data_IF_478591543543
#
_entry.id   IF_478591543543
#
_cell.length_a   1.000
_cell.length_b   1.000
_cell.length_c   1.000
_cell.angle_alpha   90.00
_cell.angle_beta   90.00
_cell.angle_gamma   90.00
#
_symmetry.space_group_name_H-M   'P 1'
#
loop_
_entity.id
_entity.type
_entity.pdbx_description
1 polymer ?
#
# COMPACT_ATOMS: atom_id res chain seq x y z
N UNK A 1 -80.49 2.45 2.13
CA UNK A 1 -79.82 3.75 2.24
C UNK A 1 -78.69 3.59 1.42
N UNK A 2 -78.55 4.31 0.61
CA UNK A 2 -77.22 4.17 0.05
C UNK A 2 -77.41 6.27 -0.42
N UNK A 3 -76.12 6.88 0.05
CA UNK A 3 -75.82 7.95 -0.12
C UNK A 3 -74.63 8.32 -0.63
N UNK A 4 -74.35 9.41 -1.75
CA UNK A 4 -73.59 9.40 -2.62
C UNK A 4 -72.65 10.85 -2.39
N UNK A 5 -71.60 11.50 -2.83
CA UNK A 5 -70.88 12.83 -3.17
C UNK A 5 -69.66 12.70 -2.47
N UNK A 6 -68.87 13.12 -2.94
CA UNK A 6 -68.14 14.42 -4.59
C UNK A 6 -66.99 14.06 -5.48
N UNK A 7 -67.18 14.13 -6.65
CA UNK A 7 -66.70 15.56 -7.23
C UNK A 7 -65.22 15.45 -7.42
N UNK A 8 -64.75 14.87 -8.45
CA UNK A 8 -64.20 15.64 -9.57
C UNK A 8 -63.02 17.22 -9.59
N UNK A 9 -62.10 16.78 -10.23
CA UNK A 9 -61.46 17.56 -11.03
C UNK A 9 -60.26 17.63 -12.07
N UNK A 10 -59.62 17.07 -13.28
CA UNK A 10 -58.46 16.80 -13.29
C UNK A 10 -57.73 18.33 -14.54
N UNK A 11 -56.81 18.54 -14.17
CA UNK A 11 -56.32 19.23 -15.31
C UNK A 11 -55.14 18.97 -16.06
N UNK A 12 -54.98 18.84 -17.04
CA UNK A 12 -53.67 18.38 -18.26
C UNK A 12 -53.16 20.11 -18.95
N UNK A 13 -51.81 19.94 -18.55
CA UNK A 13 -51.52 21.48 -19.71
C UNK A 13 -50.37 20.52 -20.94
N UNK A 14 -50.57 20.05 -21.76
CA UNK A 14 -49.31 19.91 -23.27
C UNK A 14 -49.77 21.52 -23.78
N UNK A 15 -48.06 21.96 -24.07
CA UNK A 15 -47.59 23.03 -24.76
C UNK A 15 -46.52 22.80 -25.62
N UNK A 16 -46.58 22.59 -26.99
CA UNK A 16 -45.79 22.55 -28.22
C UNK A 16 -45.63 23.71 -28.37
N UNK A 17 -44.49 24.29 -28.51
CA UNK A 17 -43.66 25.24 -29.81
C UNK A 17 -42.56 25.01 -30.04
N UNK A 18 -42.55 24.70 -31.16
CA UNK A 18 -41.49 24.83 -32.43
C UNK A 18 -41.28 25.80 -32.77
N UNK A 19 -40.30 26.45 -33.16
CA UNK A 19 -39.29 27.44 -34.06
C UNK A 19 -37.85 27.27 -34.09
N UNK A 20 -37.79 26.98 -35.73
CA UNK A 20 -36.85 26.57 -36.68
C UNK A 20 -35.77 28.13 -36.24
N UNK A 21 -34.43 27.76 -36.85
CA UNK A 21 -33.81 28.50 -37.78
C UNK A 21 -32.06 28.41 -37.68
N UNK A 22 -31.89 28.64 -38.69
CA UNK A 22 -30.38 28.93 -39.02
C UNK A 22 -29.12 27.71 -39.13
N UNK A 23 -28.60 27.29 -39.98
CA UNK A 23 -27.14 26.77 -40.55
C UNK A 23 -26.42 27.72 -41.28
N UNK A 24 -25.56 28.26 -41.22
CA UNK A 24 -24.38 27.88 -42.55
C UNK A 24 -23.43 27.41 -41.86
N UNK A 25 -22.35 26.43 -42.03
CA UNK A 25 -21.98 25.66 -43.62
C UNK A 25 -20.34 27.06 -43.43
N UNK A 26 -19.28 26.31 -43.98
CA UNK A 26 -18.32 26.86 -44.55
C UNK A 26 -16.91 27.37 -43.85
N UNK A 27 -15.91 27.12 -43.87
CA UNK A 27 -15.00 26.35 -45.43
C UNK A 27 -13.28 26.10 -44.95
N UNK A 28 -13.26 25.15 -45.52
CA UNK A 28 -11.56 24.37 -45.31
C UNK A 28 -10.25 25.59 -45.73
N UNK A 29 -9.37 26.01 -45.00
CA UNK A 29 -8.14 26.11 -45.10
C UNK A 29 -6.85 24.83 -45.38
N UNK A 30 -6.59 24.81 -45.98
CA UNK A 30 -4.84 24.12 -46.04
C UNK A 30 -3.38 24.95 -46.12
N UNK A 31 -2.93 25.11 -45.54
CA UNK A 31 -1.62 25.71 -45.52
C UNK A 31 -0.90 25.17 -45.23
N UNK A 32 0.12 24.63 -46.60
CA UNK A 32 1.13 23.43 -47.05
C UNK A 32 2.39 25.70 -46.45
N UNK A 33 3.83 24.92 -45.76
CA UNK A 33 5.05 25.41 -45.75
C UNK A 33 5.78 24.35 -45.15
N UNK A 34 6.94 24.38 -46.02
CA UNK A 34 8.40 23.50 -46.61
C UNK A 34 9.23 24.25 -46.17
N UNK A 35 10.51 23.34 -45.61
CA UNK A 35 12.14 23.37 -45.49
C UNK A 35 12.59 23.73 -44.59
N UNK A 36 13.48 23.34 -44.05
CA UNK A 36 14.77 22.79 -43.58
C UNK A 36 15.40 23.72 -42.03
N UNK A 37 16.61 23.13 -41.75
CA UNK A 37 17.50 22.40 -41.51
C UNK A 37 17.68 21.68 -40.43
N UNK A 38 18.19 20.34 -40.15
CA UNK A 38 19.78 20.14 -39.33
C UNK A 38 19.17 20.04 -37.55
N UNK A 39 19.73 19.56 -36.88
CA UNK A 39 20.55 18.86 -36.54
C UNK A 39 20.56 17.36 -36.16
N UNK A 40 21.04 16.49 -36.49
CA UNK A 40 20.87 14.80 -36.40
C UNK A 40 22.78 14.40 -35.39
N UNK A 41 22.86 14.90 -33.61
CA UNK A 41 23.75 14.38 -33.15
C UNK A 41 23.26 12.76 -33.02
N UNK A 42 23.40 11.82 -33.32
CA UNK A 42 23.47 10.86 -32.84
C UNK A 42 24.70 10.37 -32.03
N UNK A 43 25.26 10.29 -30.97
CA UNK A 43 26.30 9.49 -30.01
C UNK A 43 25.50 8.03 -29.67
N UNK A 44 25.47 7.26 -30.44
CA UNK A 44 24.93 5.74 -30.25
C UNK A 44 26.24 5.36 -29.16
N UNK A 45 26.05 5.06 -27.96
CA UNK A 45 26.65 4.59 -26.82
C UNK A 45 26.22 3.42 -26.57
N UNK A 46 26.26 2.25 -27.64
CA UNK A 46 26.31 1.05 -26.95
C UNK A 46 26.58 0.34 -25.92
N UNK A 47 25.85 0.33 -25.08
CA UNK A 47 26.33 0.23 -23.60
C UNK A 47 25.89 -1.49 -23.99
N UNK A 48 27.16 -2.06 -24.04
CA UNK A 48 26.98 -3.57 -23.56
C UNK A 48 26.35 -4.36 -22.52
N UNK A 49 25.18 -4.53 -22.73
CA UNK A 49 24.24 -4.95 -21.82
C UNK A 49 24.45 -6.20 -21.47
N UNK A 50 25.53 -7.07 -21.81
CA UNK A 50 25.83 -8.28 -21.68
C UNK A 50 27.25 -8.86 -20.26
N UNK A 51 26.04 -8.05 -19.25
CA UNK A 51 26.70 -8.80 -18.09
C UNK A 51 25.77 -8.29 -16.88
N UNK A 52 24.83 -9.08 -16.73
CA UNK A 52 23.67 -8.31 -15.75
C UNK A 52 23.37 -9.77 -15.10
N UNK A 53 24.74 -9.59 -14.03
CA UNK A 53 24.58 -10.44 -12.42
C UNK A 53 23.60 -10.37 -11.66
N UNK A 54 22.65 -10.89 -12.13
CA UNK A 54 21.42 -10.39 -10.78
C UNK A 54 21.58 -10.66 -9.78
N UNK A 55 21.87 -9.24 -9.34
CA UNK A 55 22.22 -9.53 -7.75
C UNK A 55 20.93 -9.68 -6.96
N UNK A 56 21.12 -10.87 -6.41
CA UNK A 56 19.57 -11.25 -5.70
C UNK A 56 19.41 -10.86 -4.64
N UNK A 57 19.01 -9.66 -4.55
CA UNK A 57 18.76 -9.26 -3.23
C UNK A 57 17.80 -10.27 -2.12
N UNK A 58 19.16 -9.95 -0.66
CA UNK A 58 18.30 -10.85 0.16
C UNK A 58 18.20 -9.92 0.96
N UNK A 59 17.17 -10.43 1.74
CA UNK A 59 16.01 -9.49 2.79
C UNK A 59 15.89 -10.91 3.95
N UNK A 60 16.38 -10.75 4.85
CA UNK A 60 16.83 -11.42 6.31
C UNK A 60 17.06 -13.02 5.96
N UNK A 61 18.32 -13.06 5.38
CA UNK A 61 18.70 -14.07 4.36
C UNK A 61 18.09 -14.69 3.46
N UNK A 62 17.10 -14.38 3.38
CA UNK A 62 16.13 -15.01 2.34
C UNK A 62 16.16 -14.60 0.55
N UNK A 63 16.34 -15.10 -0.60
CA UNK A 63 16.68 -14.15 -1.50
C UNK A 63 15.32 -13.53 -2.29
N UNK A 64 14.96 -11.86 -2.42
CA UNK A 64 13.83 -12.10 -3.13
C UNK A 64 13.48 -11.47 -4.36
N UNK A 65 13.37 -12.10 -5.30
CA UNK A 65 13.10 -12.34 -6.73
C UNK A 65 12.96 -10.69 -7.52
N UNK A 66 14.18 -10.14 -6.92
CA UNK A 66 14.11 -8.50 -7.75
C UNK A 66 14.45 -9.12 -9.25
N UNK A 67 13.73 -9.64 -10.43
CA UNK A 67 13.80 -9.39 -11.76
C UNK A 67 13.68 -8.58 -12.52
N UNK A 68 13.88 -7.25 -12.01
CA UNK A 68 13.77 -5.87 -12.08
C UNK A 68 15.20 -6.11 -11.66
N UNK A 69 16.14 -5.39 -12.06
CA UNK A 69 17.27 -4.70 -11.48
C UNK A 69 16.78 -3.56 -11.16
N UNK A 70 17.36 -3.14 -9.83
CA UNK A 70 16.89 -1.38 -9.97
C UNK A 70 17.05 -0.99 -10.97
N UNK A 71 17.25 -0.24 -12.19
CA UNK A 71 17.05 0.92 -12.31
C UNK A 71 16.21 1.83 -11.50
N UNK A 72 17.78 2.24 -10.53
CA UNK A 72 17.52 3.05 -10.33
C UNK A 72 17.09 4.23 -11.30
N UNK A 73 15.58 4.32 -10.89
CA UNK A 73 15.21 5.24 -12.01
C UNK A 73 15.96 6.77 -10.94
N UNK A 74 17.31 7.13 -11.63
CA UNK A 74 17.86 8.20 -11.46
C UNK A 74 16.37 9.37 -12.22
N UNK A 75 15.71 9.54 -10.89
CA UNK A 75 14.78 10.21 -10.60
C UNK A 75 15.41 11.59 -10.96
N UNK A 76 15.31 12.73 -12.22
CA UNK A 76 15.91 13.37 -11.98
C UNK A 76 15.98 14.47 -11.49
N UNK A 77 15.14 14.46 -10.21
CA UNK A 77 14.34 15.10 -9.05
C UNK A 77 15.48 15.13 -8.27
N UNK A 78 16.51 15.06 -8.23
CA UNK A 78 17.92 15.76 -7.63
C UNK A 78 18.64 17.35 -8.02
N UNK A 79 17.82 17.45 -9.33
CA UNK A 79 18.06 19.05 -9.74
C UNK A 79 17.40 20.10 -8.45
N UNK A 80 18.48 20.28 -7.91
CA UNK A 80 18.32 21.17 -6.91
C UNK A 80 16.47 21.62 -6.77
N UNK A 81 15.52 21.14 -5.01
CA UNK A 81 14.63 21.77 -4.90
C UNK A 81 14.72 23.22 -4.52
N UNK A 82 16.09 23.94 -4.38
CA UNK A 82 16.38 25.16 -4.41
C UNK A 82 15.09 26.23 -5.12
N UNK A 83 14.20 26.55 -4.16
CA UNK A 83 12.99 27.94 -4.48
C UNK A 83 11.70 27.14 -4.28
N UNK A 84 12.13 25.86 -4.21
CA UNK A 84 10.09 25.39 -4.20
C UNK A 84 10.02 25.85 -2.92
N UNK A 85 8.77 25.68 -2.52
CA UNK A 85 7.79 25.87 -1.32
C UNK A 85 7.97 24.48 -0.55
N UNK A 86 8.31 24.30 0.70
CA UNK A 86 9.08 23.16 1.67
C UNK A 86 7.72 23.00 2.53
N UNK A 87 7.40 21.79 2.88
CA UNK A 87 6.38 20.89 3.42
C UNK A 87 7.00 20.23 4.68
N UNK A 88 6.86 20.76 5.89
CA UNK A 88 7.45 20.20 6.98
C UNK A 88 6.08 19.53 7.65
N UNK A 89 6.94 18.01 7.96
CA UNK A 89 5.62 16.74 8.73
C UNK A 89 6.90 16.25 10.35
N UNK A 90 6.36 16.13 11.16
CA UNK A 90 7.12 15.55 12.09
C UNK A 90 7.35 15.94 13.79
N UNK A 91 6.69 17.04 13.37
CA UNK A 91 7.05 17.74 14.78
C UNK A 91 5.93 17.90 15.56
N UNK A 92 4.64 17.10 15.22
CA UNK A 92 3.73 17.19 15.84
C UNK A 92 4.01 15.87 16.77
N UNK A 93 2.29 15.36 17.66
CA UNK A 93 2.41 14.87 18.72
C UNK A 93 1.60 13.73 17.76
N UNK A 94 2.08 12.96 17.27
CA UNK A 94 1.25 11.74 16.47
C UNK A 94 1.09 10.41 17.04
N UNK A 95 1.41 10.25 18.66
CA UNK A 95 2.01 9.38 19.43
C UNK A 95 0.36 8.50 19.53
N UNK A 96 -0.60 8.78 18.83
CA UNK A 96 -1.98 8.20 19.33
C UNK A 96 -2.22 7.02 17.89
N UNK A 97 -1.40 7.04 17.41
CA UNK A 97 -1.54 5.77 15.77
C UNK A 97 -0.59 4.94 15.86
N UNK A 98 -0.97 3.95 15.67
CA UNK A 98 0.45 2.59 15.07
C UNK A 98 1.24 2.65 14.20
N UNK A 99 2.39 2.70 14.47
CA UNK A 99 3.62 2.44 13.50
C UNK A 99 3.15 2.27 12.04
N UNK A 100 2.50 1.52 11.58
CA UNK A 100 1.91 1.22 10.44
C UNK A 100 1.13 2.33 9.38
N UNK A 101 0.40 3.25 10.53
CA UNK A 101 -0.53 4.48 10.09
C UNK A 101 0.67 5.69 10.14
N UNK A 102 1.61 5.79 10.61
CA UNK A 102 3.10 6.32 10.57
C UNK A 102 3.69 6.42 9.28
N UNK A 103 3.68 5.05 8.71
CA UNK A 103 4.52 4.66 7.49
C UNK A 103 3.71 5.19 6.02
N UNK A 104 1.91 5.41 6.46
CA UNK A 104 1.15 6.13 5.38
C UNK A 104 0.86 7.26 5.36
N UNK A 105 1.30 7.82 6.46
CA UNK A 105 1.09 9.15 6.67
C UNK A 105 2.40 9.94 5.78
N UNK A 106 3.68 8.91 6.08
CA UNK A 106 4.76 9.54 5.41
C UNK A 106 4.62 9.66 3.73
N UNK A 107 4.22 8.19 3.06
CA UNK A 107 3.79 8.12 1.89
C UNK A 107 2.89 9.21 1.72
N UNK A 108 1.83 9.36 2.24
CA UNK A 108 0.61 10.46 1.77
C UNK A 108 1.13 11.83 1.40
N UNK A 109 2.58 12.03 2.53
CA UNK A 109 2.86 13.48 2.98
C UNK A 109 3.71 13.34 1.08
N UNK A 110 4.48 12.27 1.41
CA UNK A 110 5.46 12.39 -0.02
C UNK A 110 4.62 12.55 -1.49
N UNK A 111 2.97 12.42 -1.62
CA UNK A 111 2.02 12.41 -2.56
C UNK A 111 1.63 13.47 -2.25
N UNK A 112 1.51 13.96 -1.75
CA UNK A 112 0.66 15.35 -1.25
C UNK A 112 2.13 16.80 -1.67
N UNK A 113 3.35 16.68 -0.86
CA UNK A 113 4.33 17.37 -1.99
C UNK A 113 4.24 17.26 -2.97
N UNK A 114 4.01 16.73 -3.35
CA UNK A 114 4.29 16.01 -5.23
C UNK A 114 3.20 16.96 -6.19
N UNK A 115 1.63 16.70 -5.30
CA UNK A 115 0.59 16.84 -5.89
C UNK A 115 0.73 18.69 -6.06
N UNK A 116 1.49 19.29 -5.20
CA UNK A 116 1.93 20.51 -5.18
C UNK A 116 2.83 21.40 -5.34
N UNK A 117 3.87 20.48 -5.77
CA UNK A 117 4.80 20.87 -6.96
C UNK A 117 5.79 21.26 -5.44
N UNK A 118 5.87 20.80 -4.10
CA UNK A 118 6.53 21.23 -3.37
C UNK A 118 7.58 20.46 -2.37
N UNK A 119 8.57 20.73 -1.79
CA UNK A 119 9.41 19.63 -1.01
C UNK A 119 8.81 18.95 0.14
N UNK A 120 9.42 17.26 0.45
CA UNK A 120 9.07 17.51 1.49
C UNK A 120 9.92 17.50 2.59
N UNK A 121 10.01 18.18 3.80
CA UNK A 121 11.16 18.10 5.01
C UNK A 121 10.23 17.13 6.03
N UNK A 122 11.49 16.27 5.94
CA UNK A 122 11.06 15.75 8.10
C UNK A 122 11.62 15.93 8.95
N UNK A 123 11.40 16.71 10.17
CA UNK A 123 11.71 17.05 11.16
C UNK A 123 13.09 15.93 11.78
N UNK A 124 13.64 16.17 11.91
CA UNK A 124 14.84 14.74 12.13
C UNK A 124 14.54 14.23 13.49
N UNK A 125 14.09 14.61 14.72
CA UNK A 125 13.68 14.44 15.92
C UNK A 125 12.40 14.09 16.13
N UNK A 126 11.57 14.00 15.27
CA UNK A 126 10.27 13.66 14.49
C UNK A 126 9.68 12.72 15.02
N UNK A 127 8.42 11.78 14.55
CA UNK A 127 7.50 10.81 14.19
C UNK A 127 8.35 10.29 13.35
N UNK A 128 8.45 10.77 12.35
CA UNK A 128 8.87 10.32 10.81
C UNK A 128 10.06 9.49 10.66
N UNK A 129 10.98 10.44 11.10
CA UNK A 129 12.16 10.24 11.00
C UNK A 129 12.40 8.88 12.36
N UNK A 130 11.84 8.98 13.18
CA UNK A 130 11.98 7.78 14.59
C UNK A 130 11.45 6.24 13.49
N UNK A 131 10.18 6.28 12.96
CA UNK A 131 9.50 5.10 12.32
C UNK A 131 10.50 4.54 11.40
N UNK A 132 11.02 5.82 10.46
CA UNK A 132 11.27 5.42 9.29
C UNK A 132 12.96 4.39 9.98
N UNK A 133 13.63 5.19 10.76
CA UNK A 133 14.80 4.43 11.55
C UNK A 133 14.66 3.04 12.25
N UNK A 134 13.33 2.86 12.71
CA UNK A 134 13.18 2.01 13.70
C UNK A 134 12.99 0.58 12.75
N UNK A 135 12.16 0.72 11.37
CA UNK A 135 11.86 0.01 10.53
C UNK A 135 12.73 -0.66 9.78
N UNK A 136 13.39 0.40 8.95
CA UNK A 136 14.26 0.67 7.80
C UNK A 136 15.79 1.48 8.01
N UNK A 137 16.11 1.07 9.36
CA UNK A 137 17.31 1.61 9.82
C UNK A 137 19.04 1.21 9.31
N UNK A 138 18.75 -0.24 8.22
CA UNK A 138 19.67 -0.72 8.32
C UNK A 138 20.77 -1.03 9.11
N UNK A 139 21.68 -1.67 8.70
CA UNK A 139 23.19 -1.90 9.48
C UNK A 139 23.81 -0.93 10.05
N UNK A 140 23.52 -0.12 9.28
CA UNK A 140 24.34 1.46 9.40
C UNK A 140 24.40 2.11 11.02
N UNK A 141 25.62 1.90 11.45
CA UNK A 141 25.77 3.18 12.40
C UNK A 141 26.37 4.32 12.62
N UNK A 142 26.28 5.13 11.45
CA UNK A 142 25.84 6.17 10.75
C UNK A 142 24.74 6.68 10.31
N UNK A 143 24.06 7.54 10.92
CA UNK A 143 23.18 7.82 10.88
C UNK A 143 22.76 8.99 10.07
N UNK A 144 23.76 9.69 9.51
CA UNK A 144 24.20 10.93 8.14
C UNK A 144 24.30 10.22 7.04
N UNK A 145 24.97 8.90 6.83
CA UNK A 145 24.84 8.03 5.78
C UNK A 145 23.33 7.69 5.72
N UNK A 146 22.74 6.79 6.52
CA UNK A 146 21.35 6.74 6.59
C UNK A 146 20.33 7.68 5.71
N UNK A 147 20.89 8.96 6.67
CA UNK A 147 19.95 10.25 6.49
C UNK A 147 19.87 10.57 4.66
N UNK A 148 21.05 10.71 4.72
CA UNK A 148 21.21 10.77 2.68
C UNK A 148 20.49 9.71 2.10
N UNK A 149 20.61 8.78 2.30
CA UNK A 149 20.02 7.57 1.81
C UNK A 149 18.93 7.45 1.66
N UNK A 150 17.95 7.59 2.87
CA UNK A 150 16.41 8.02 2.84
C UNK A 150 16.23 9.33 2.12
N UNK A 151 16.69 10.09 2.31
CA UNK A 151 16.61 11.47 1.67
C UNK A 151 16.73 11.70 0.08
N UNK A 152 17.45 10.50 -0.80
CA UNK A 152 18.00 10.50 -1.74
C UNK A 152 16.90 9.22 -2.57
N UNK A 153 16.32 8.48 -1.71
CA UNK A 153 15.48 7.19 -2.25
C UNK A 153 14.08 7.88 -1.82
N UNK A 154 13.56 8.62 -1.17
CA UNK A 154 12.57 8.81 -1.16
C UNK A 154 12.11 10.28 -1.82
N UNK A 155 13.14 11.00 -1.92
CA UNK A 155 13.06 12.80 -2.48
C UNK A 155 12.60 13.60 -1.32
N UNK A 156 13.07 13.22 -0.40
CA UNK A 156 12.99 13.45 0.63
C UNK A 156 14.25 14.45 1.23
N UNK A 157 13.97 15.83 2.25
CA UNK A 157 14.68 16.25 3.07
C UNK A 157 14.52 16.04 4.66
N UNK A 158 16.01 15.85 5.25
CA UNK A 158 15.57 15.61 6.70
C UNK A 158 16.47 17.06 7.60
N UNK A 159 15.92 17.49 8.67
CA UNK A 159 16.51 18.58 9.02
C UNK A 159 16.18 18.57 9.99
N UNK A 160 17.24 19.08 11.65
CA UNK A 160 17.30 19.37 12.45
C UNK A 160 16.85 21.18 13.14
N UNK A 161 17.17 21.97 11.94
CA UNK A 161 16.53 23.12 12.30
C UNK A 161 15.31 23.89 12.03
N UNK A 162 14.98 24.70 12.84
CA UNK A 162 13.79 25.83 12.58
C UNK A 162 13.85 26.03 11.53
N UNK A 163 12.62 25.04 10.91
CA UNK A 163 11.72 24.96 8.93
C UNK A 163 10.57 26.17 9.22
N UNK A 164 11.17 26.96 8.07
CA UNK A 164 10.03 28.14 7.61
C UNK A 164 8.86 27.71 6.93
N UNK A 165 8.88 26.69 6.13
CA UNK A 165 7.92 25.97 5.27
C UNK A 165 6.55 25.78 5.85
N UNK A 166 5.53 25.34 5.01
CA UNK A 166 4.04 24.86 5.75
C UNK A 166 4.10 23.88 6.56
N UNK A 167 4.12 24.19 7.58
CA UNK A 167 3.73 22.81 8.40
C UNK A 167 2.13 22.05 8.56
N UNK A 168 2.33 20.71 8.16
CA UNK A 168 1.32 19.55 8.26
C UNK A 168 0.90 18.47 9.45
N UNK A 169 0.05 18.62 9.92
CA UNK A 169 0.56 17.15 10.66
C UNK A 169 0.32 15.76 10.49
N UNK A 170 0.66 15.14 11.41
CA UNK A 170 0.22 13.74 10.90
C UNK A 170 -0.91 13.39 10.70
N UNK A 171 -2.11 14.04 11.15
CA UNK A 171 -3.44 13.91 10.92
C UNK A 171 -3.68 13.61 9.72
N UNK A 172 -3.34 15.15 9.20
CA UNK A 172 -3.57 16.25 8.17
C UNK A 172 -2.88 14.79 7.09
N UNK A 173 -1.80 14.28 7.00
CA UNK A 173 -1.23 13.56 6.11
C UNK A 173 -1.86 12.24 6.14
N UNK A 174 -1.95 11.53 7.03
CA UNK A 174 -2.54 10.11 7.36
C UNK A 174 -4.27 10.48 6.26
N UNK A 175 -4.80 11.83 6.39
CA UNK A 175 -6.07 11.28 5.67
C UNK A 175 -5.93 12.01 4.53
N UNK A 176 -4.70 11.95 3.86
CA UNK A 176 -4.73 12.52 2.45
C UNK A 176 -4.94 11.91 1.50
N UNK A 177 -5.27 12.02 0.43
CA UNK A 177 -5.64 11.42 -0.45
C UNK A 177 -4.89 12.30 -2.33
N UNK A 178 -4.04 11.65 -3.03
CA UNK A 178 -3.21 12.20 -3.84
C UNK A 178 -4.40 11.88 -5.58
N UNK A 179 -4.29 12.53 -6.25
CA UNK A 179 -5.35 13.03 -7.48
C UNK A 179 -4.13 12.21 -8.25
N UNK A 180 -2.78 11.13 -8.10
CA UNK A 180 -2.32 10.69 -9.36
C UNK A 180 -2.89 9.92 -9.90
N UNK A 181 -2.71 9.01 -11.12
CA UNK A 181 -3.31 7.75 -11.20
C UNK A 181 -2.62 6.56 -10.59
N UNK A 182 -3.25 5.51 -10.22
CA UNK A 182 -2.94 4.52 -9.76
C UNK A 182 -1.57 3.55 -10.20
N UNK A 183 -1.35 3.78 -11.49
CA UNK A 183 -0.18 3.59 -12.03
C UNK A 183 1.32 4.48 -11.91
N UNK A 184 0.93 5.52 -12.29
CA UNK A 184 2.07 6.55 -11.45
C UNK A 184 2.12 5.97 -9.82
N UNK A 185 1.57 6.23 -8.91
CA UNK A 185 1.58 6.18 -7.68
C UNK A 185 2.58 5.06 -7.75
N UNK A 186 1.58 3.90 -7.89
CA UNK A 186 2.54 2.58 -7.38
C UNK A 186 3.97 2.25 -8.41
N UNK A 187 4.40 2.96 -9.70
CA UNK A 187 5.66 2.83 -10.09
C UNK A 187 6.54 3.63 -9.01
N UNK A 188 5.97 4.87 -8.78
CA UNK A 188 6.64 5.73 -8.07
C UNK A 188 6.84 4.40 -6.09
N UNK A 189 5.71 4.34 -5.50
CA UNK A 189 5.63 3.84 -4.30
C UNK A 189 7.12 2.43 -4.10
N UNK A 190 6.57 1.92 -5.26
CA UNK A 190 6.90 0.25 -5.16
C UNK A 190 9.02 0.55 -5.29
N UNK A 191 9.31 1.45 -5.84
CA UNK A 191 10.75 1.92 -5.70
C UNK A 191 11.45 2.12 -4.51
N UNK A 192 10.21 2.95 -3.75
CA UNK A 192 10.55 2.93 -2.60
C UNK A 192 10.38 2.47 -1.35
N UNK A 193 9.48 1.22 -1.73
CA UNK A 193 9.22 -0.12 -1.11
C UNK A 193 10.73 -0.68 -0.90
N UNK A 194 11.24 -0.65 -1.97
CA UNK A 194 11.90 -1.93 -2.67
C UNK A 194 13.49 -1.54 -1.68
N UNK A 195 13.58 -0.17 -1.65
CA UNK A 195 14.51 0.67 -1.16
C UNK A 195 14.47 0.30 0.35
N UNK A 196 13.58 0.81 1.34
CA UNK A 196 12.96 0.59 2.48
C UNK A 196 13.35 -0.86 3.14
N UNK A 197 12.74 -2.17 1.86
CA UNK A 197 13.10 -3.36 2.37
C UNK A 197 14.62 -3.97 2.23
N UNK A 198 15.42 -3.40 1.54
CA UNK A 198 16.84 -3.56 1.06
C UNK A 198 17.32 -3.01 2.85
N UNK A 199 16.95 -2.45 3.43
CA UNK A 199 17.74 -1.59 4.43
C UNK A 199 16.69 -1.82 6.04
N UNK A 200 16.22 -3.01 6.04
CA UNK A 200 15.77 -3.28 7.11
C UNK A 200 16.86 -3.21 8.58
N UNK A 201 16.05 -2.67 9.59
CA UNK A 201 16.68 -2.77 11.33
C UNK A 201 16.88 -3.99 11.35
N UNK A 202 18.37 -4.35 11.48
CA UNK A 202 18.78 -5.61 12.40
C UNK A 202 20.01 -5.10 13.52
N UNK A 203 19.77 -6.05 14.44
CA UNK A 203 20.56 -5.52 15.37
C UNK A 203 22.20 -5.95 15.50
N UNK A 204 22.73 -4.82 14.41
CA UNK A 204 24.04 -5.01 14.42
C UNK A 204 25.00 -3.46 15.02
N UNK A 205 23.96 -3.08 16.28
CA UNK A 205 24.90 -1.90 16.88
C UNK A 205 23.90 -1.20 18.44
N UNK A 206 25.01 -0.74 18.85
CA UNK A 206 24.65 -0.35 20.38
C UNK A 206 23.59 0.71 20.63
N UNK A 207 22.73 1.29 19.42
CA UNK A 207 22.32 2.59 19.23
C UNK A 207 20.49 2.50 19.88
N UNK A 208 20.46 1.43 20.36
CA UNK A 208 19.00 0.66 20.66
C UNK A 208 19.12 -0.18 21.91
N UNK A 209 19.05 0.20 23.03
CA UNK A 209 18.87 -0.56 24.21
C UNK A 209 17.88 -1.98 23.77
N UNK A 210 16.66 -1.60 23.10
CA UNK A 210 15.44 -2.26 23.18
C UNK A 210 15.87 -3.06 21.23
N UNK A 211 15.96 -4.74 21.40
CA UNK A 211 15.80 -5.51 20.00
C UNK A 211 14.97 -5.14 19.14
N UNK A 212 15.02 -4.56 18.95
CA UNK A 212 13.81 -4.28 17.83
C UNK A 212 14.66 -5.03 16.46
N UNK A 213 14.44 -6.24 16.67
CA UNK A 213 15.41 -6.88 14.80
C UNK A 213 14.00 -7.06 14.37
N UNK A 214 14.00 -6.37 12.56
CA UNK A 214 12.98 -7.01 11.65
C UNK A 214 12.81 -8.51 11.37
N UNK A 215 14.35 -8.36 11.56
CA UNK A 215 14.62 -10.09 10.75
C UNK A 215 13.80 -11.29 12.01
N UNK A 216 13.39 -11.28 13.25
CA UNK A 216 13.26 -11.45 14.66
C UNK A 216 12.24 -12.64 14.28
N UNK A 217 11.04 -12.26 13.36
CA UNK A 217 9.76 -12.97 13.41
C UNK A 217 10.33 -14.43 12.26
N UNK A 218 11.55 -14.35 11.28
CA UNK A 218 11.75 -14.95 10.47
C UNK A 218 13.16 -15.80 10.45
N UNK A 219 13.70 -15.34 12.06
CA UNK A 219 14.58 -16.43 12.35
C UNK A 219 14.25 -17.38 13.38
N UNK A 220 12.81 -17.18 13.77
CA UNK A 220 11.87 -17.94 14.18
C UNK A 220 11.22 -18.60 14.03
N UNK A 221 10.84 -18.63 12.53
CA UNK A 221 10.19 -19.66 11.67
C UNK A 221 11.41 -20.92 11.30
N UNK A 222 10.72 -22.42 10.83
CA UNK A 222 11.37 -23.00 10.36
C UNK A 222 12.36 -22.89 9.35
N UNK A 223 13.20 -23.63 8.64
CA UNK A 223 14.23 -23.21 8.00
C UNK A 223 13.49 -23.23 6.18
N UNK A 224 12.33 -23.99 6.39
CA UNK A 224 11.48 -23.70 4.99
C UNK A 224 11.41 -22.55 4.97
N UNK A 225 12.05 -22.66 2.98
CA UNK A 225 11.77 -21.06 1.92
C UNK A 225 9.97 -20.90 2.04
N UNK A 226 9.10 -22.07 2.16
CA UNK A 226 8.20 -21.91 1.74
C UNK A 226 7.06 -21.66 3.54
N UNK A 227 6.16 -21.43 3.54
CA UNK A 227 5.17 -20.72 4.35
C UNK A 227 4.15 -19.98 3.95
N UNK A 228 2.73 -19.69 4.98
CA UNK A 228 1.90 -19.09 4.64
C UNK A 228 1.55 -18.46 5.52
N UNK A 229 1.54 -16.73 5.92
CA UNK A 229 1.34 -15.85 6.97
C UNK A 229 -0.56 -15.34 6.89
N UNK A 230 -1.18 -15.13 7.80
CA UNK A 230 -2.18 -15.14 8.67
C UNK A 230 -2.05 -14.24 9.31
N UNK A 231 -2.63 -12.64 8.56
CA UNK A 231 -2.98 -11.58 9.41
C UNK A 231 -4.35 -10.96 10.08
N UNK A 232 -4.65 -11.61 10.78
CA UNK A 232 -6.34 -11.53 11.93
C UNK A 232 -6.07 -10.17 12.60
N UNK A 233 -7.11 -9.10 11.94
CA UNK A 233 -7.40 -7.76 12.45
C UNK A 233 -9.26 -7.55 13.40
N UNK A 234 -8.95 -7.96 14.21
CA UNK A 234 -10.81 -8.19 15.14
C UNK A 234 -10.94 -6.70 14.77
N UNK A 235 -10.19 -5.90 16.35
CA UNK A 235 -10.99 -4.81 16.52
C UNK A 235 -11.24 -4.70 17.67
N UNK A 236 -11.88 -3.87 18.67
CA UNK A 236 -12.89 -3.86 19.20
C UNK A 236 -14.19 -3.49 18.85
N UNK A 237 -15.39 -4.37 19.42
CA UNK A 237 -16.74 -4.20 19.23
C UNK A 237 -17.12 -4.36 18.03
N UNK A 238 -16.56 -5.42 17.12
CA UNK A 238 -17.31 -5.74 15.97
C UNK A 238 -16.61 -4.96 14.67
N UNK A 239 -14.96 -4.11 15.17
CA UNK A 239 -15.06 -2.86 14.14
C UNK A 239 -14.91 -3.42 13.07
N UNK A 240 -13.67 -4.95 13.32
CA UNK A 240 -13.46 -5.19 11.34
C UNK A 240 -15.09 -5.52 10.40
N UNK A 241 -16.35 -6.08 10.84
CA UNK A 241 -16.93 -6.30 10.27
C UNK A 241 -18.16 -4.80 9.98
N UNK A 242 -17.83 -3.98 11.10
CA UNK A 242 -18.49 -3.07 10.60
C UNK A 242 -17.39 -1.94 9.12
N UNK A 243 -16.28 -1.48 9.81
CA UNK A 243 -15.06 -1.22 8.61
C UNK A 243 -15.49 -2.00 7.07
N UNK A 244 -15.26 -3.13 7.38
CA UNK A 244 -15.27 -3.78 6.03
C UNK A 244 -16.79 -3.62 5.67
N UNK A 245 -17.75 -3.67 6.42
CA UNK A 245 -19.02 -3.25 6.01
C UNK A 245 -19.26 -2.33 4.96
N UNK A 246 -19.05 -1.22 5.52
CA UNK A 246 -19.04 0.46 4.79
C UNK A 246 -17.87 0.22 3.48
N UNK A 247 -16.28 -0.33 3.65
CA UNK A 247 -15.71 -0.75 2.49
C UNK A 247 -15.92 -1.27 1.50
N UNK A 248 -17.15 -2.23 1.79
CA UNK A 248 -17.62 -3.05 0.29
C UNK A 248 -18.73 -2.56 0.19
N UNK A 249 -19.53 -1.59 0.84
CA UNK A 249 -20.52 -0.81 0.42
C UNK A 249 -20.09 0.28 -0.54
N UNK A 250 -18.96 0.90 -0.48
CA UNK A 250 -18.27 1.73 -1.41
C UNK A 250 -17.75 1.27 -2.39
N UNK A 251 -17.20 0.35 -2.24
CA UNK A 251 -16.74 -0.24 -4.13
C UNK A 251 -17.97 -0.71 -4.33
N UNK A 252 -18.41 -1.70 -3.96
CA UNK A 252 -20.18 -1.94 -4.59
C UNK A 252 -20.17 -0.54 -5.25
N UNK A 253 -20.79 0.38 -4.72
CA UNK A 253 -21.18 1.27 -5.49
C UNK A 253 -20.62 2.40 -6.65
N UNK A 254 -19.02 2.32 -6.28
CA UNK A 254 -18.32 2.61 -7.34
C UNK A 254 -17.66 1.83 -8.11
N UNK A 255 -17.90 0.64 -8.44
CA UNK A 255 -17.33 -0.56 -9.63
C UNK A 255 -18.28 -1.75 -9.54
N UNK A 256 -19.23 -1.33 -8.60
CA UNK A 256 -20.70 -2.43 -9.03
C UNK A 256 -19.73 -4.01 -8.53
N UNK A 257 -18.37 -4.14 -7.93
CA UNK A 257 -17.57 -5.07 -7.29
C UNK A 257 -18.54 -5.57 -6.06
N UNK A 258 -18.66 -6.82 -5.84
CA UNK A 258 -18.71 -7.19 -4.34
C UNK A 258 -17.93 -7.96 -3.79
N UNK A 259 -17.68 -7.61 -2.55
CA UNK A 259 -16.64 -8.11 -1.88
C UNK A 259 -16.94 -8.90 -0.35
N UNK A 260 -16.57 -9.76 0.02
CA UNK A 260 -17.06 -10.60 1.40
C UNK A 260 -17.06 -9.91 2.67
N UNK A 261 -17.99 -9.55 3.24
CA UNK A 261 -17.62 -8.48 4.54
C UNK A 261 -17.58 -9.55 5.63
N UNK A 262 -17.64 -10.81 5.58
CA UNK A 262 -17.61 -11.46 6.90
C UNK A 262 -16.10 -12.40 6.45
N UNK A 263 -16.11 -12.87 5.72
CA UNK A 263 -15.06 -14.26 5.63
C UNK A 263 -13.40 -13.11 6.04
N UNK A 264 -13.03 -12.30 5.83
CA UNK A 264 -11.74 -11.84 6.22
C UNK A 264 -11.63 -11.25 7.06
N UNK A 265 -12.76 -11.00 8.38
CA UNK A 265 -12.81 -10.87 9.10
C UNK A 265 -12.65 -11.72 10.42
N UNK A 266 -13.58 -12.86 10.14
CA UNK A 266 -14.07 -14.27 10.40
C UNK A 266 -12.92 -15.36 10.36
N UNK A 267 -12.43 -15.05 9.30
CA UNK A 267 -11.18 -16.44 8.68
C UNK A 267 -11.99 -17.62 9.34
N UNK A 268 -12.58 -18.39 8.48
CA UNK A 268 -13.39 -19.04 8.84
C UNK A 268 -12.69 -20.46 8.30
N UNK A 269 -12.03 -21.86 9.26
CA UNK A 269 -11.65 -22.81 8.39
C UNK A 269 -11.51 -22.76 6.52
N UNK A 270 -13.22 -23.00 6.83
CA UNK A 270 -13.17 -23.20 5.12
C UNK A 270 -13.18 -22.01 4.21
N UNK A 271 -13.01 -20.90 4.79
CA UNK A 271 -12.63 -19.87 4.37
C UNK A 271 -11.05 -19.81 3.60
N UNK A 272 -10.24 -20.40 4.58
CA UNK A 272 -8.58 -20.59 5.17
C UNK A 272 -8.42 -21.82 4.04
N UNK A 273 -9.00 -22.84 4.12
CA UNK A 273 -8.97 -24.35 3.30
C UNK A 273 -8.73 -23.88 2.00
N UNK A 274 -9.70 -23.20 1.13
CA UNK A 274 -10.40 -23.05 -0.24
C UNK A 274 -9.20 -21.99 -0.73
N UNK A 275 -8.82 -21.31 0.31
CA UNK A 275 -7.35 -20.50 -0.45
C UNK A 275 -6.28 -21.14 -0.17
N UNK A 276 -5.66 -21.78 0.90
CA UNK A 276 -4.65 -22.58 0.64
C UNK A 276 -4.62 -23.80 -0.36
N UNK A 277 -5.76 -24.35 -0.80
CA UNK A 277 -5.85 -25.65 -2.00
C UNK A 277 -5.87 -24.46 -3.34
N UNK A 278 -6.56 -23.34 -3.41
CA UNK A 278 -6.36 -22.91 -4.77
C UNK A 278 -4.68 -22.62 -4.64
N UNK A 279 -3.74 -22.15 -3.73
CA UNK A 279 -2.57 -21.70 -4.14
C UNK A 279 -1.34 -22.58 -3.61
N UNK A 280 -2.11 -24.43 -3.75
CA UNK A 280 -1.46 -25.16 -3.69
C UNK A 280 -0.48 -25.13 -1.98
N UNK A 281 -0.99 -24.52 -1.41
CA UNK A 281 -0.07 -24.29 0.15
C UNK A 281 -0.88 -25.36 1.20
N UNK A 282 -1.61 -26.38 1.38
CA UNK A 282 -2.45 -26.74 2.06
C UNK A 282 -1.99 -27.23 2.90
N UNK A 283 0.27 -27.50 2.58
CA UNK A 283 0.87 -28.50 3.61
C UNK A 283 2.07 -27.34 3.95
N UNK A 284 1.57 -26.52 3.94
CA UNK A 284 2.55 -25.49 4.42
C UNK A 284 2.68 -25.26 5.74
N UNK A 285 3.53 -24.97 6.61
CA UNK A 285 3.48 -23.95 8.25
C UNK A 285 2.65 -22.72 7.80
N UNK A 286 1.77 -22.75 8.59
CA UNK A 286 0.62 -21.42 8.51
C UNK A 286 1.38 -20.55 10.30
N UNK A 287 1.93 -19.36 9.80
CA UNK A 287 1.96 -18.93 10.73
C UNK A 287 1.27 -17.64 11.18
N UNK A 288 0.37 -17.43 12.16
CA UNK A 288 -0.95 -16.18 12.87
C UNK A 288 0.04 -15.11 13.56
N UNK A 289 -0.57 -14.21 13.04
CA UNK A 289 -0.01 -13.05 13.17
C UNK A 289 -1.39 -12.32 14.03
N UNK A 290 -1.33 -11.72 14.68
CA UNK A 290 -3.20 -11.76 15.60
C UNK A 290 -2.81 -10.16 16.82
N UNK A 291 -3.80 -9.47 16.59
CA UNK A 291 -3.71 -7.97 17.83
C UNK A 291 -4.34 -8.75 19.02
N UNK A 292 -4.69 -10.42 18.89
CA UNK A 292 -4.76 -10.74 20.41
C UNK A 292 -6.43 -10.81 20.24
N UNK A 293 -7.16 -10.46 19.71
CA UNK A 293 -9.00 -9.84 20.27
C UNK A 293 -9.35 -11.23 19.80
N UNK A 294 -9.53 -11.70 18.91
CA UNK A 294 -10.09 -13.43 18.40
C UNK A 294 -9.19 -14.07 18.35
N UNK A 295 -9.10 -15.07 20.02
CA UNK A 295 -7.90 -16.05 20.15
C UNK A 295 -9.01 -17.48 19.49
N UNK A 296 -10.12 -17.40 19.28
CA UNK A 296 -11.10 -18.17 18.60
C UNK A 296 -10.65 -19.09 17.15
N UNK A 297 -10.45 -18.09 16.55
CA UNK A 297 -9.62 -18.39 15.20
C UNK A 297 -8.71 -19.08 15.67
N UNK A 298 -7.83 -19.06 16.29
CA UNK A 298 -6.11 -19.31 16.12
C UNK A 298 -6.68 -20.62 16.91
N UNK A 299 -7.31 -21.52 17.65
CA UNK A 299 -7.79 -22.52 18.57
C UNK A 299 -8.76 -23.41 17.85
N UNK A 300 -9.61 -22.85 16.91
CA UNK A 300 -10.60 -23.69 16.02
C UNK A 300 -9.37 -24.14 14.59
N UNK A 301 -8.67 -23.38 13.92
CA UNK A 301 -7.51 -23.36 13.26
C UNK A 301 -6.87 -24.51 13.45
N UNK A 302 -6.12 -24.46 15.07
CA UNK A 302 -5.20 -25.73 15.36
C UNK A 302 -5.97 -27.19 15.80
N UNK A 303 -7.28 -27.08 15.99
CA UNK A 303 -8.55 -27.99 15.77
C UNK A 303 -8.67 -28.45 14.79
N UNK A 304 -8.39 -28.01 13.28
CA UNK A 304 -8.49 -28.70 12.54
C UNK A 304 -7.98 -29.64 11.37
N UNK A 305 -8.51 -31.01 11.10
CA UNK A 305 -7.84 -32.08 11.48
C UNK A 305 -6.86 -32.06 9.99
N UNK A 306 -6.97 -31.11 9.28
CA UNK A 306 -5.93 -31.13 8.14
C UNK A 306 -5.06 -30.48 8.13
N UNK A 307 -5.03 -29.18 8.27
CA UNK A 307 -3.58 -28.42 8.43
C UNK A 307 -3.72 -27.26 9.90
N UNK A 308 -4.39 -28.12 10.85
CA UNK A 308 -4.14 -27.63 12.45
C UNK A 308 -2.64 -28.57 12.87
N UNK A 309 -2.20 -29.21 12.76
CA UNK A 309 -0.94 -29.10 13.04
C UNK A 309 0.31 -28.65 12.61
N UNK A 310 -0.14 -27.81 11.32
CA UNK A 310 0.49 -26.92 10.54
C UNK A 310 0.22 -25.37 11.23
N UNK A 311 -0.55 -25.01 11.98
CA UNK A 311 -0.70 -23.90 12.46
C UNK A 311 0.22 -23.57 13.87
N UNK A 312 0.75 -22.21 13.56
CA UNK A 312 1.51 -21.82 14.40
C UNK A 312 1.40 -20.45 15.26
N UNK A 313 1.11 -20.01 16.29
CA UNK A 313 0.88 -18.76 16.99
C UNK A 313 2.06 -18.56 17.28
N UNK A 314 2.19 -16.65 16.39
CA UNK A 314 3.61 -15.93 16.59
C UNK A 314 3.06 -15.34 17.87
N UNK A 315 4.01 -15.11 19.14
CA UNK A 315 3.73 -14.51 20.32
C UNK A 315 4.94 -12.97 20.31
N UNK A 316 4.95 -12.11 19.61
CA UNK A 316 5.91 -11.56 19.26
C UNK A 316 5.50 -10.09 19.41
N UNK A 317 6.32 -8.99 20.17
CA UNK A 317 6.01 -7.96 20.64
C UNK A 317 6.09 -6.63 19.65
N UNK A 318 6.99 -7.13 18.77
CA UNK A 318 7.61 -5.79 17.64
C UNK A 318 6.75 -6.25 16.46
N UNK A 319 5.98 -5.17 16.18
CA UNK A 319 5.11 -5.25 14.86
C UNK A 319 6.05 -5.12 13.59
N UNK A 320 7.38 -4.76 13.59
CA UNK A 320 8.00 -4.61 12.22
C UNK A 320 8.57 -5.77 12.00
N UNK A 321 9.25 -6.99 13.04
CA UNK A 321 9.46 -8.14 12.90
C UNK A 321 8.14 -8.96 12.07
N UNK A 322 6.80 -9.18 13.14
CA UNK A 322 5.49 -9.45 11.98
C UNK A 322 5.26 -8.99 10.59
N UNK A 323 5.69 -7.95 10.27
CA UNK A 323 5.42 -7.40 8.67
C UNK A 323 6.50 -7.89 8.05
N UNK A 324 7.74 -8.09 8.21
CA UNK A 324 8.55 -8.75 7.67
C UNK A 324 8.20 -10.67 7.00
N UNK A 325 7.77 -11.12 7.98
CA UNK A 325 7.17 -12.44 8.27
C UNK A 325 5.73 -12.39 7.16
N UNK A 326 4.92 -11.56 7.35
CA UNK A 326 4.15 -11.38 6.31
C UNK A 326 4.78 -10.92 4.61
N UNK A 327 5.65 -10.25 4.71
CA UNK A 327 6.00 -9.56 3.57
C UNK A 327 6.92 -10.65 2.47
N UNK A 328 7.89 -11.92 3.47
CA UNK A 328 8.56 -12.66 3.40
C UNK A 328 7.79 -13.89 2.51
N UNK A 329 6.44 -14.51 3.09
CA UNK A 329 5.67 -15.08 2.88
C UNK A 329 5.53 -15.90 1.52
N UNK A 330 5.21 -16.97 1.21
CA UNK A 330 5.11 -17.51 -0.02
C UNK A 330 3.22 -17.56 0.16
N UNK A 331 2.15 -17.39 0.72
CA UNK A 331 1.19 -17.07 0.84
C UNK A 331 0.78 -15.93 2.23
N UNK A 332 0.50 -14.97 1.40
CA UNK A 332 -0.26 -13.65 2.47
C UNK A 332 -1.67 -13.43 2.60
N UNK A 333 -2.31 -13.96 3.64
CA UNK A 333 -3.64 -14.04 3.67
C UNK A 333 -4.18 -12.87 5.04
N UNK A 334 -3.99 -11.78 4.82
CA UNK A 334 -4.87 -10.24 5.41
C UNK A 334 -6.39 -10.18 5.98
N UNK A 335 -6.66 -9.65 6.78
CA UNK A 335 -7.87 -8.65 7.27
C UNK A 335 -7.52 -7.06 6.35
N UNK A 336 -8.83 -6.85 5.15
CA UNK A 336 -8.28 -5.80 4.71
C UNK A 336 -8.31 -4.27 5.47
N UNK A 337 -9.26 -4.31 6.33
CA UNK A 337 -9.38 -3.21 7.31
C UNK A 337 -8.25 -3.18 8.23
N UNK A 338 -6.63 -3.75 8.20
CA UNK A 338 -5.80 -3.41 8.89
C UNK A 338 -4.55 -3.15 7.82
N UNK A 339 -4.07 -1.65 8.60
CA UNK A 339 -2.85 -0.80 8.15
C UNK A 339 -1.80 -1.77 7.62
N UNK A 340 -1.31 -2.73 8.65
CA UNK A 340 -0.26 -4.13 8.86
C UNK A 340 -0.77 -4.61 7.40
N UNK A 341 -1.86 -5.13 6.83
CA UNK A 341 -2.01 -6.12 5.65
C UNK A 341 -1.68 -5.10 4.60
N UNK A 342 -2.67 -4.31 4.62
CA UNK A 342 -1.99 -3.41 3.43
C UNK A 342 -0.40 -2.84 3.37
N UNK A 343 -0.01 -2.44 4.16
CA UNK A 343 1.30 -2.78 4.10
C UNK A 343 2.33 -3.89 3.65
N UNK A 344 1.89 -4.93 4.13
CA UNK A 344 2.19 -6.19 3.57
C UNK A 344 2.33 -6.52 2.43
N UNK A 345 1.20 -6.23 1.86
CA UNK A 345 0.52 -6.74 0.45
C UNK A 345 0.69 -5.76 -0.64
N UNK A 346 1.42 -4.47 -0.36
CA UNK A 346 2.23 -3.48 -1.21
C UNK A 346 3.20 -3.71 -0.98
N UNK A 347 4.10 -3.96 0.19
CA UNK A 347 5.69 -4.66 -0.20
C UNK A 347 6.04 -5.94 -0.72
N UNK A 348 5.28 -6.58 -0.60
CA UNK A 348 5.08 -8.01 -1.37
C UNK A 348 4.77 -7.80 -2.81
N UNK A 349 4.07 -6.57 -3.03
CA UNK A 349 3.98 -6.29 -4.88
C UNK A 349 5.15 -6.00 -5.08
N UNK A 350 5.43 -4.86 -4.62
CA UNK A 350 6.68 -3.90 -4.86
C UNK A 350 7.91 -4.76 -5.04
N UNK A 351 8.09 -6.08 -3.81
CA UNK A 351 9.28 -7.05 -4.62
C UNK A 351 9.06 -8.06 -4.96
N UNK A 352 7.97 -7.97 -5.90
CA UNK A 352 8.03 -8.26 -6.67
C UNK A 352 7.16 -10.12 -6.88
N UNK A 353 6.51 -9.98 -5.69
CA UNK A 353 5.55 -11.39 -4.98
C UNK A 353 4.34 -11.34 -6.38
N UNK A 354 4.20 -12.75 -6.52
CA UNK A 354 3.25 -13.32 -7.29
C UNK A 354 1.52 -12.23 -6.93
N UNK A 355 1.18 -11.38 -7.41
CA UNK A 355 -0.08 -10.80 -6.77
C UNK A 355 -1.07 -12.15 -6.75
N UNK A 356 -1.13 -13.24 -7.30
CA UNK A 356 -2.06 -14.20 -6.63
C UNK A 356 -1.99 -14.81 -5.43
N UNK A 357 -0.53 -14.36 -4.81
CA UNK A 357 -0.32 -14.99 -3.78
C UNK A 357 -1.02 -14.14 -2.48
N UNK A 358 -1.50 -13.01 -2.52
CA UNK A 358 -2.08 -12.09 -1.79
C UNK A 358 -3.55 -11.78 -1.69
N UNK A 359 -4.03 -12.84 -0.57
CA UNK A 359 -5.32 -12.57 -0.29
C UNK A 359 -5.11 -11.44 0.69
N UNK A 360 -6.52 -10.87 0.12
CA UNK A 360 -6.86 -9.37 1.33
C UNK A 360 -8.26 -9.42 0.95
N UNK A 361 -8.45 -9.05 -0.43
CA UNK A 361 -10.81 -8.82 -1.11
C UNK A 361 -10.92 -10.20 -1.73
N UNK A 362 -11.61 -11.15 -0.96
CA UNK A 362 -12.52 -11.85 -1.72
C UNK A 362 -13.79 -11.88 -2.10
N UNK A 363 -13.76 -11.55 -3.52
CA UNK A 363 -15.10 -11.71 -4.24
C UNK A 363 -16.54 -12.57 -3.51
N UNK A 364 -17.76 -11.77 -3.53
CA UNK A 364 -18.76 -12.37 -2.86
C UNK A 364 -19.40 -13.71 -3.95
N UNK A 365 -19.32 -13.44 -4.68
CA UNK A 365 -20.32 -14.32 -5.60
C UNK A 365 -19.66 -15.57 -6.19
N UNK A 366 -18.01 -15.28 -5.74
CA UNK A 366 -16.53 -16.27 -6.38
C UNK A 366 -15.52 -16.03 -5.24
N UNK A 367 -15.82 -16.77 -4.25
CA UNK A 367 -14.34 -16.99 -3.11
C UNK A 367 -13.30 -17.40 -4.16
N UNK A 368 -13.32 -18.46 -5.67
CA UNK A 368 -12.54 -18.65 -6.45
C UNK A 368 -11.19 -17.15 -6.48
N UNK A 369 -12.24 -15.75 -6.74
CA UNK A 369 -11.80 -14.70 -6.91
C UNK A 369 -11.84 -13.88 -6.32
N UNK A 370 -10.50 -13.19 -6.27
CA UNK A 370 -9.92 -12.44 -5.65
C UNK A 370 -10.01 -10.53 -6.37
N UNK A 371 -10.83 -9.44 -5.28
CA UNK A 371 -10.88 -8.54 -6.62
C UNK A 371 -9.58 -7.59 -6.79
N UNK A 372 -8.52 -8.09 -5.82
CA UNK A 372 -7.11 -7.28 -6.15
C UNK A 372 -5.95 -8.45 -6.56
N UNK A 373 -6.08 -8.53 -7.90
CA UNK A 373 -5.03 -9.71 -8.27
C UNK A 373 -4.39 -8.66 -9.06
N UNK A 374 -3.80 -7.62 -9.13
CA UNK A 374 -2.87 -6.71 -10.14
C UNK A 374 -2.32 -5.39 -9.03
N UNK A 375 -1.27 -5.17 -9.81
CA UNK A 375 -0.39 -4.21 -8.88
C UNK A 375 -1.19 -2.24 -8.32
N UNK A 376 -2.18 -2.66 -9.26
CA UNK A 376 -2.86 -1.18 -9.21
C UNK A 376 -3.69 -0.94 -8.23
N UNK A 377 -4.65 -1.75 -8.26
CA UNK A 377 -5.67 -1.99 -7.72
C UNK A 377 -5.35 -1.95 -5.75
N UNK A 378 -4.08 -2.51 -5.68
CA UNK A 378 -4.16 -2.12 -3.82
C UNK A 378 -4.01 -0.65 -3.34
N UNK A 379 -3.38 0.21 -4.53
CA UNK A 379 -3.37 1.91 -4.42
C UNK A 379 -4.03 2.12 -4.95
N UNK A 380 -5.55 1.71 -5.32
CA UNK A 380 -6.55 2.71 -5.69
C UNK A 380 -7.12 3.74 -4.52
N UNK A 381 -7.64 4.40 -4.91
CA UNK A 381 -7.97 5.85 -3.80
C UNK A 381 -9.21 5.66 -3.37
N UNK A 382 -10.13 4.91 -4.43
CA UNK A 382 -12.00 4.61 -4.31
C UNK A 382 -11.65 3.35 -3.35
N UNK A 383 -10.71 2.43 -3.25
CA UNK A 383 -10.63 1.46 -2.44
C UNK A 383 -9.79 1.55 -1.06
N UNK A 384 -8.69 1.53 -1.04
CA UNK A 384 -7.83 2.19 -0.10
C UNK A 384 -7.66 3.50 0.03
N UNK A 385 -8.00 4.66 -0.71
CA UNK A 385 -8.36 5.97 -0.37
C UNK A 385 -9.14 5.95 0.63
N UNK A 386 -9.41 6.64 1.38
CA UNK A 386 -10.44 6.35 2.68
C UNK A 386 -10.49 5.01 3.66
N UNK A 387 -9.09 4.78 3.71
CA UNK A 387 -8.60 3.96 4.09
C UNK A 387 -7.68 4.61 5.64
N UNK A 388 -7.50 5.35 5.74
CA UNK A 388 -7.23 6.06 6.57
C UNK A 388 -7.62 5.94 7.89
N UNK A 389 -8.07 5.16 9.17
CA UNK A 389 -8.55 4.27 9.52
C UNK A 389 -9.05 5.03 10.88
#
# INVERSE_FOLDING_TARGET
>A
MTLMKKTVTAIIVIAVVASSIVCPIFSSKLVNFSHEEHVVVSTSNTFNANTSDRLSEEICSRNVNGSASMEYLQHDVYETQQGRPEILIGYDNFNHVQTNNHLNAIFHAIDYANDHGSGLVLYRHGWAVRVLRLLFGGRSNNTQTWEKGIERQLGIRITSSRHRGLRKSGDEMYYYHTQQSLDALSRKRNSMWRYLWSNLTSPTGKLYEKEEDMCKSIKSVSPSRTYVVIHSRWMKNDGCLRRLGSLAQRIKNNTNIQIDRKEPCKLSPSYIEKILRKSNSLHYPIYFISDGRNLNVVEKLKKDRIYGPNVHQINQSFVGADMTLGVLSTVFIGTPISTVSGNIARSRLALGRNPNTNFLFPLKNNVSDFAFQDDTSLYNHHIMGNYAG
#
